data_IF_881156294084
#
_entry.id   IF_881156294084
#
_cell.length_a   1.000
_cell.length_b   1.000
_cell.length_c   1.000
_cell.angle_alpha   90.00
_cell.angle_beta   90.00
_cell.angle_gamma   90.00
#
_symmetry.space_group_name_H-M   'P 1'
#
loop_
_entity.id
_entity.type
_entity.pdbx_description
1 polymer ?
#
# COMPACT_ATOMS: atom_id res chain seq x y z
N UNK A 1 1.43 5.06 4.45
CA UNK A 1 1.48 5.08 6.07
C UNK A 1 1.92 3.40 6.17
N UNK A 2 1.66 3.25 7.34
CA UNK A 2 2.45 1.85 7.54
C UNK A 2 1.23 0.51 6.95
N UNK A 3 2.31 -0.61 6.92
CA UNK A 3 1.68 -1.69 5.88
C UNK A 3 0.59 -2.55 6.89
N UNK A 4 1.05 -2.55 7.88
CA UNK A 4 -0.75 -2.89 8.84
C UNK A 4 -1.85 -2.36 8.21
N UNK A 5 -1.71 -0.62 8.45
CA UNK A 5 -2.53 -0.02 8.38
C UNK A 5 -3.26 -0.05 7.35
N UNK A 6 -2.60 0.43 5.70
CA UNK A 6 -2.89 -0.23 4.49
C UNK A 6 -3.72 -1.50 3.80
N UNK A 7 -3.39 -2.65 5.31
CA UNK A 7 -3.96 -3.83 4.72
C UNK A 7 -5.52 -3.92 5.67
N UNK A 8 -5.64 -3.52 6.77
CA UNK A 8 -6.56 -3.19 7.56
C UNK A 8 -7.71 -2.15 6.77
N UNK A 9 -7.51 -1.43 6.36
CA UNK A 9 -8.60 -0.31 5.83
C UNK A 9 -9.03 -0.88 4.39
N UNK A 10 -8.02 -1.59 3.64
CA UNK A 10 -8.29 -2.53 2.59
C UNK A 10 -9.05 -3.40 2.92
N UNK A 11 -9.06 -4.26 4.02
CA UNK A 11 -9.99 -5.41 4.81
C UNK A 11 -11.32 -4.86 5.23
N UNK A 12 -10.79 -3.66 5.65
CA UNK A 12 -12.34 -3.12 6.46
C UNK A 12 -13.56 -2.73 4.86
N UNK A 13 -12.76 -2.00 4.12
CA UNK A 13 -13.53 -1.99 2.36
C UNK A 13 -13.89 -2.93 2.31
N UNK A 14 -13.47 -4.16 2.17
CA UNK A 14 -12.94 -5.32 1.42
C UNK A 14 -14.80 -5.95 2.03
N UNK A 15 -14.50 -6.11 3.59
CA UNK A 15 -15.87 -6.28 4.29
C UNK A 15 -17.30 -5.70 4.02
N UNK A 16 -16.97 -4.31 3.74
CA UNK A 16 -17.88 -3.98 3.55
C UNK A 16 -18.66 -4.21 2.07
N UNK A 17 -17.87 -4.17 1.16
CA UNK A 17 -18.27 -4.74 -0.50
C UNK A 17 -18.66 -6.12 -0.26
N UNK A 18 -18.47 -7.25 0.47
CA UNK A 18 -18.79 -8.54 0.79
C UNK A 18 -19.84 -8.66 1.15
N UNK A 19 -20.28 -7.63 2.30
CA UNK A 19 -21.68 -7.84 2.84
C UNK A 19 -23.05 -7.13 1.84
N UNK A 20 -22.71 -6.28 0.37
CA UNK A 20 -23.94 -6.27 -0.53
C UNK A 20 -23.24 -6.85 -1.62
N UNK A 21 -22.22 -7.57 -2.17
CA UNK A 21 -21.45 -8.66 -3.47
C UNK A 21 -20.94 -9.21 -2.53
N UNK A 22 -21.20 -10.68 -2.52
CA UNK A 22 -20.40 -11.82 -1.87
C UNK A 22 -18.83 -11.65 -2.75
N UNK A 23 -18.10 -11.86 -1.65
CA UNK A 23 -16.65 -11.47 -2.28
C UNK A 23 -15.68 -12.97 -2.16
N UNK A 24 -15.10 -13.78 -3.03
CA UNK A 24 -14.60 -14.82 -2.75
C UNK A 24 -13.69 -14.67 -1.89
N UNK A 25 -12.62 -15.65 -1.26
CA UNK A 25 -11.40 -15.72 -0.59
C UNK A 25 -10.43 -15.00 -0.83
N UNK A 26 -10.34 -15.83 -2.58
CA UNK A 26 -9.36 -15.30 -3.51
C UNK A 26 -8.94 -13.75 -3.73
N UNK A 27 -10.87 -13.03 -4.44
CA UNK A 27 -10.66 -11.81 -3.82
C UNK A 27 -10.44 -11.02 -2.72
N UNK A 28 -11.00 -11.17 -1.70
CA UNK A 28 -10.39 -11.09 -0.50
C UNK A 28 -8.84 -10.53 -0.40
N UNK A 29 -7.96 -11.73 -0.57
CA UNK A 29 -6.53 -12.17 -0.28
C UNK A 29 -5.73 -11.27 -1.54
N UNK A 30 -6.49 -11.02 -2.47
CA UNK A 30 -5.55 -10.52 -3.24
C UNK A 30 -5.64 -8.86 -3.67
N UNK A 31 -6.80 -8.02 -2.87
CA UNK A 31 -7.00 -6.63 -2.44
C UNK A 31 -5.94 -6.42 -1.38
N UNK A 32 -6.06 -7.41 -0.71
CA UNK A 32 -4.76 -7.13 0.41
C UNK A 32 -3.46 -7.47 0.50
N UNK A 33 -2.98 -8.08 -0.68
CA UNK A 33 -1.84 -8.17 -1.39
C UNK A 33 -1.58 -6.97 -1.73
N UNK A 34 -2.63 -6.51 -2.57
CA UNK A 34 -2.16 -5.32 -3.68
C UNK A 34 -2.10 -3.88 -2.42
N UNK A 35 -2.96 -4.25 -1.34
CA UNK A 35 -2.59 -2.63 -0.72
C UNK A 35 -1.55 -3.04 0.10
N UNK A 36 -0.87 -3.94 0.67
CA UNK A 36 0.67 -4.19 1.26
C UNK A 36 1.89 -3.88 -0.20
N UNK A 37 1.32 -4.63 -1.07
CA UNK A 37 2.55 -4.88 -2.37
C UNK A 37 3.46 -3.31 -2.62
N UNK A 38 2.39 -2.31 -2.71
CA UNK A 38 3.32 -1.23 -2.95
C UNK A 38 5.11 -0.63 -1.68
N UNK A 39 4.80 -0.63 -0.65
CA UNK A 39 5.43 -0.95 0.69
C UNK A 39 6.57 -1.78 0.36
N UNK A 40 6.01 -3.15 -0.04
CA UNK A 40 7.38 -4.37 -0.09
C UNK A 40 7.64 -4.27 -1.54
N UNK A 41 7.69 -4.05 -2.50
CA UNK A 41 7.95 -4.09 -4.02
C UNK A 41 9.20 -3.89 -4.17
N UNK A 42 9.78 -2.35 -3.63
CA UNK A 42 11.19 -1.93 -3.72
C UNK A 42 12.18 -2.72 -2.95
N UNK A 43 11.66 -3.50 -1.91
CA UNK A 43 12.93 -4.15 -1.70
C UNK A 43 13.60 -5.30 -2.39
N UNK A 44 12.65 -5.33 -3.27
CA UNK A 44 13.13 -6.95 -4.13
C UNK A 44 14.41 -6.76 -5.18
N UNK A 45 14.92 -5.35 -4.96
CA UNK A 45 16.48 -4.99 -5.89
C UNK A 45 17.23 -5.45 -4.60
N UNK A 46 16.84 -5.00 -3.45
CA UNK A 46 17.63 -5.25 -2.39
C UNK A 46 17.71 -7.15 -1.58
N UNK A 47 16.68 -7.34 -1.74
CA UNK A 47 16.44 -8.96 -1.24
C UNK A 47 17.55 -9.39 -2.37
N UNK A 48 17.33 -9.14 -3.76
CA UNK A 48 17.77 -9.59 -4.90
C UNK A 48 19.07 -9.76 -4.80
N UNK A 49 19.86 -8.60 -4.24
CA UNK A 49 21.23 -7.92 -4.15
C UNK A 49 21.92 -9.09 -3.40
N UNK A 50 21.41 -9.03 -1.58
CA UNK A 50 21.31 -10.20 -0.61
C UNK A 50 21.43 -12.20 -1.24
N UNK A 51 20.29 -12.13 -2.06
CA UNK A 51 20.35 -13.31 -2.27
C UNK A 51 20.96 -13.98 -3.34
N UNK A 52 21.56 -13.13 -4.13
CA UNK A 52 22.47 -13.56 -5.45
C UNK A 52 23.78 -13.22 -5.66
N UNK A 53 24.40 -11.86 -4.80
CA UNK A 53 25.49 -11.39 -5.05
C UNK A 53 25.88 -11.18 -3.73
N UNK A 54 26.67 -9.87 -3.43
CA UNK A 54 27.67 -9.65 -1.97
C UNK A 54 26.58 -8.91 -0.53
N UNK A 55 25.45 -8.70 -0.86
CA UNK A 55 24.37 -8.15 -0.44
C UNK A 55 24.31 -8.91 1.23
N UNK A 56 23.78 -8.81 2.26
CA UNK A 56 23.48 -9.28 3.59
C UNK A 56 22.31 -8.64 4.09
N UNK A 57 21.43 -9.76 4.42
CA UNK A 57 20.42 -9.58 5.31
C UNK A 57 20.23 -8.43 6.21
N UNK A 58 21.60 -8.13 6.82
CA UNK A 58 21.34 -7.07 7.71
C UNK A 58 20.95 -5.42 7.04
N UNK A 59 21.98 -5.38 5.74
CA UNK A 59 21.31 -4.68 4.95
C UNK A 59 19.71 -4.72 4.44
N UNK A 60 19.65 -5.96 3.81
CA UNK A 60 18.06 -5.87 3.71
C UNK A 60 16.87 -5.12 4.92
N UNK A 61 16.95 -5.50 6.05
CA UNK A 61 16.84 -5.66 7.67
C UNK A 61 16.75 -3.74 7.10
N UNK A 62 18.15 -3.09 7.59
CA UNK A 62 18.26 -2.13 7.46
C UNK A 62 17.71 -1.04 6.62
N UNK A 63 17.49 -1.62 5.54
CA UNK A 63 16.71 -0.74 4.29
C UNK A 63 15.43 -0.72 4.84
N UNK A 64 14.55 -2.08 5.10
CA UNK A 64 13.22 -1.89 5.43
C UNK A 64 12.78 -1.86 6.47
N UNK A 65 13.70 -1.29 7.61
CA UNK A 65 13.23 -0.68 8.54
C UNK A 65 13.54 1.15 9.12
N UNK A 66 14.41 1.52 7.71
CA UNK A 66 14.98 3.09 7.74
C UNK A 66 13.84 3.88 7.39
N UNK A 67 14.45 5.15 8.04
CA UNK A 67 13.41 5.90 7.70
C UNK A 67 13.35 6.59 6.51
N UNK A 68 12.55 7.06 5.54
CA UNK A 68 12.51 7.53 4.25
C UNK A 68 14.15 8.38 4.09
N UNK A 69 14.69 8.42 3.14
CA UNK A 69 15.78 9.16 3.29
C UNK A 69 16.93 9.38 3.83
N UNK A 70 16.69 7.85 5.03
CA UNK A 70 17.75 7.44 6.01
C UNK A 70 18.77 6.15 5.73
N UNK A 71 17.77 5.74 4.19
CA UNK A 71 18.22 4.29 4.26
C UNK A 71 20.16 3.84 4.08
N UNK A 72 20.09 2.99 4.87
CA UNK A 72 21.41 2.48 4.36
C UNK A 72 22.29 2.36 2.80
N UNK A 73 23.40 2.74 2.76
CA UNK A 73 23.92 2.66 1.00
C UNK A 73 24.04 1.61 0.73
N UNK A 74 23.21 1.41 -0.78
CA UNK A 74 23.44 0.37 -1.26
C UNK A 74 24.04 0.50 -2.86
N UNK A 75 24.22 -0.82 -3.51
CA UNK A 75 24.59 -0.20 -5.04
C UNK A 75 24.22 0.24 -5.80
N UNK A 76 24.36 1.38 -6.67
CA UNK A 76 23.15 2.58 -7.41
C UNK A 76 22.60 1.56 -7.88
N UNK A 77 23.29 0.83 -8.72
CA UNK A 77 22.19 0.02 -9.45
C UNK A 77 20.55 -0.47 -8.46
N UNK A 78 20.92 -1.25 -7.54
CA UNK A 78 19.94 -1.84 -6.36
C UNK A 78 19.09 -0.67 -6.00
N UNK A 79 19.65 0.67 -5.67
CA UNK A 79 19.24 1.81 -4.98
C UNK A 79 18.37 2.37 -5.94
N UNK A 80 18.46 2.32 -7.70
CA UNK A 80 17.75 3.14 -8.47
C UNK A 80 16.38 1.96 -8.80
N UNK A 81 16.83 1.03 -8.69
CA UNK A 81 15.70 -0.12 -8.93
C UNK A 81 14.51 -0.07 -7.72
N UNK A 82 15.39 -0.01 -6.85
CA UNK A 82 14.36 -0.05 -5.46
C UNK A 82 13.44 1.52 -5.56
N UNK A 83 14.04 2.41 -5.75
CA UNK A 83 13.04 3.83 -5.82
C UNK A 83 12.35 3.76 -7.21
N UNK A 84 12.53 3.60 -8.75
CA UNK A 84 12.08 3.34 -9.68
C UNK A 84 10.40 2.02 -9.22
N UNK A 85 10.78 1.09 -8.46
CA UNK A 85 9.52 0.01 -8.40
C UNK A 85 8.96 1.08 -7.39
N UNK A 86 9.30 1.72 -5.98
CA UNK A 86 8.61 2.83 -5.23
C UNK A 86 7.53 3.11 -6.08
N UNK A 87 8.10 4.58 -6.89
CA UNK A 87 7.60 5.30 -7.82
C UNK A 87 6.65 5.35 -8.45
N UNK A 88 6.52 4.05 -9.34
CA UNK A 88 5.59 3.21 -10.10
C UNK A 88 4.50 2.67 -9.43
N UNK A 89 4.78 1.94 -8.16
CA UNK A 89 3.73 1.01 -7.34
C UNK A 89 3.03 2.42 -7.01
N UNK A 90 3.20 3.36 -6.52
CA UNK A 90 2.77 4.44 -6.00
C UNK A 90 1.84 5.59 -7.05
N UNK A 91 2.02 5.65 -8.01
CA UNK A 91 1.93 6.16 -9.57
C UNK A 91 0.34 5.86 -9.53
N UNK A 92 -0.44 6.98 -9.65
CA UNK A 92 -1.87 7.27 -9.92
C UNK A 92 -1.63 6.85 -11.47
N UNK A 93 -1.18 7.52 -12.20
CA UNK A 93 -0.84 7.70 -14.02
C UNK A 93 -0.95 6.15 -13.93
N UNK A 94 0.17 5.42 -13.59
CA UNK A 94 0.41 3.95 -13.70
C UNK A 94 -0.44 2.96 -13.33
N UNK A 95 -1.00 3.03 -12.16
CA UNK A 95 -2.33 2.63 -12.11
C UNK A 95 -3.45 2.60 -12.88
N UNK A 96 -3.68 3.70 -12.94
CA UNK A 96 -4.70 4.42 -14.32
C UNK A 96 -4.66 3.30 -15.48
N UNK A 97 -3.85 3.12 -16.12
CA UNK A 97 -3.28 2.58 -17.34
C UNK A 97 -3.39 0.83 -17.00
N UNK A 98 -2.82 0.47 -16.16
CA UNK A 98 -2.84 -0.36 -15.83
C UNK A 98 -4.54 -0.78 -15.95
N UNK A 99 -4.98 -0.69 -14.45
CA UNK A 99 -6.54 -0.50 -14.61
C UNK A 99 -7.47 -0.66 -15.46
N UNK A 100 -6.90 0.60 -16.46
CA UNK A 100 -7.65 0.43 -18.23
C UNK A 100 -7.30 -0.66 -19.14
N UNK A 101 -6.18 -0.98 -19.07
CA UNK A 101 -5.77 -2.24 -19.34
C UNK A 101 -6.33 -3.33 -19.04
N UNK A 102 -6.37 -3.71 -18.15
CA UNK A 102 -7.06 -5.23 -17.52
C UNK A 102 -8.82 -4.87 -17.74
N UNK A 103 -9.49 -3.35 -17.12
CA UNK A 103 -10.92 -3.14 -17.93
C UNK A 103 -10.96 -3.61 -18.96
N UNK A 104 -10.75 -3.26 -20.10
CA UNK A 104 -10.22 -3.42 -21.50
C UNK A 104 -10.40 -4.87 -21.77
N UNK A 105 -9.12 -5.97 -21.06
CA UNK A 105 -9.48 -7.28 -21.49
C UNK A 105 -10.53 -7.70 -20.99
N UNK A 106 -11.07 -7.52 -19.84
CA UNK A 106 -11.92 -7.91 -18.77
C UNK A 106 -13.24 -7.75 -18.79
N UNK A 107 -13.30 -6.45 -20.19
CA UNK A 107 -15.20 -5.37 -19.72
C UNK A 107 -15.36 -5.70 -18.44
N UNK A 108 -14.71 -6.07 -16.97
CA UNK A 108 -15.35 -5.58 -15.93
C UNK A 108 -14.64 -4.89 -14.68
N UNK A 109 -14.74 -4.01 -14.24
CA UNK A 109 -13.63 -3.90 -12.83
C UNK A 109 -13.39 -5.39 -12.23
N UNK A 110 -11.90 -5.22 -11.58
CA UNK A 110 -11.27 -6.22 -11.23
C UNK A 110 -11.12 -5.78 -9.50
N UNK A 111 -12.12 -5.93 -8.71
CA UNK A 111 -12.16 -5.28 -7.44
C UNK A 111 -10.72 -5.66 -6.45
N UNK A 112 -9.97 -6.60 -7.08
CA UNK A 112 -9.01 -6.25 -6.42
C UNK A 112 -8.01 -4.74 -6.21
N UNK A 113 -7.90 -4.45 -7.58
CA UNK A 113 -7.31 -3.32 -7.75
C UNK A 113 -7.70 -1.79 -6.40
N UNK A 114 -8.91 -2.13 -6.02
CA UNK A 114 -9.41 -1.38 -4.59
C UNK A 114 -8.22 -1.16 -3.22
N UNK A 115 -7.40 -2.50 -3.48
CA UNK A 115 -6.45 -2.59 -2.66
C UNK A 115 -5.35 -1.39 -2.80
N UNK A 116 -5.01 -1.62 -4.07
CA UNK A 116 -3.50 -0.75 -4.68
C UNK A 116 -4.01 0.50 -4.98
N UNK A 117 -5.16 1.26 -5.55
CA UNK A 117 -5.94 2.17 -5.08
C UNK A 117 -5.95 2.92 -4.09
N UNK A 118 -6.39 2.32 -3.07
CA UNK A 118 -6.46 2.03 -1.87
C UNK A 118 -5.02 3.04 -1.01
N UNK A 119 -4.29 2.33 -1.40
CA UNK A 119 -2.86 2.63 -1.06
C UNK A 119 -2.57 3.97 -1.06
N UNK A 120 -1.97 4.09 -2.68
CA UNK A 120 -2.26 5.33 -3.65
C UNK A 120 -2.91 5.92 -3.00
N UNK A 121 -4.35 6.31 -2.61
CA UNK A 121 -5.13 7.73 -2.27
C UNK A 121 -4.78 8.09 -0.45
N UNK A 122 -4.23 6.77 0.11
CA UNK A 122 -3.96 7.28 1.42
C UNK A 122 -2.96 7.78 1.50
N UNK A 123 -1.60 6.94 0.86
CA UNK A 123 -0.19 7.37 1.08
C UNK A 123 -0.25 9.44 0.53
N UNK A 124 -1.07 9.86 -0.65
CA UNK A 124 -1.08 11.00 -1.01
C UNK A 124 -1.02 11.82 0.45
N UNK A 125 -1.71 11.13 1.61
CA UNK A 125 -2.08 12.51 1.97
C UNK A 125 -1.73 12.28 3.68
N UNK A 126 -0.90 11.03 3.72
CA UNK A 126 -0.42 10.46 4.90
C UNK A 126 1.34 10.69 4.99
N UNK A 127 2.02 11.25 4.20
CA UNK A 127 3.02 11.54 4.02
C UNK A 127 2.93 13.08 3.49
N UNK A 128 4.26 13.52 4.34
CA UNK A 128 4.69 15.15 3.97
C UNK A 128 6.32 15.15 2.94
N UNK A 129 6.69 16.26 2.71
CA UNK A 129 7.58 16.80 2.20
C UNK A 129 8.48 16.42 3.06
N UNK A 130 8.60 16.73 4.43
CA UNK A 130 9.94 16.32 5.15
C UNK A 130 9.69 14.97 5.59
N UNK A 131 8.73 13.97 5.19
CA UNK A 131 8.78 12.64 5.80
C UNK A 131 9.12 11.90 4.33
N UNK A 132 8.82 12.37 3.04
CA UNK A 132 9.02 11.93 1.67
C UNK A 132 7.47 11.64 1.22
N UNK A 133 7.60 12.56 0.23
CA UNK A 133 6.71 13.16 -0.43
C UNK A 133 6.69 12.18 -1.42
N UNK A 134 5.00 11.26 -1.34
CA UNK A 134 4.53 10.01 -2.42
C UNK A 134 4.61 10.91 -4.19
N UNK A 135 5.26 10.23 -4.75
CA UNK A 135 5.24 10.87 -6.42
C UNK A 135 4.27 10.43 -7.18
N UNK A 136 2.92 10.84 -6.87
CA UNK A 136 1.67 9.93 -7.41
C UNK A 136 1.31 10.58 -8.70
N UNK A 137 1.84 11.24 -9.30
CA UNK A 137 2.20 11.55 -10.69
C UNK A 137 3.47 11.36 -11.44
N UNK A 138 3.96 10.45 -10.89
CA UNK A 138 5.37 9.68 -11.59
C UNK A 138 5.02 9.03 -12.96
N UNK A 139 5.28 9.18 -13.94
CA UNK A 139 6.76 9.57 -13.99
C UNK A 139 6.79 11.21 -14.72
N UNK A 140 5.39 11.62 -14.60
CA UNK A 140 5.86 13.38 -15.24
C UNK A 140 6.05 14.19 -13.89
N UNK A 141 6.07 13.61 -12.90
CA UNK A 141 6.96 14.35 -12.07
C UNK A 141 7.15 13.57 -10.79
N UNK A 142 8.44 13.93 -10.00
CA UNK A 142 8.74 13.10 -8.53
C UNK A 142 8.33 14.19 -7.36
N UNK A 143 7.32 15.09 -7.88
CA UNK A 143 6.87 16.03 -6.50
C UNK A 143 5.41 15.33 -6.20
N UNK A 144 5.71 14.84 -4.60
CA UNK A 144 4.60 14.46 -4.03
C UNK A 144 3.52 15.87 -3.35
N UNK A 145 2.16 15.60 -3.01
CA UNK A 145 1.85 16.55 -1.97
C UNK A 145 2.23 16.73 -0.95
N UNK A 146 2.13 17.40 -0.13
CA UNK A 146 2.68 17.72 1.25
C UNK A 146 1.34 17.50 2.26
N UNK A 147 1.43 16.39 2.90
CA UNK A 147 0.49 15.85 3.55
C UNK A 147 0.96 15.77 5.12
N UNK A 148 -0.25 14.89 5.94
CA UNK A 148 0.69 14.55 7.46
C UNK A 148 1.58 13.50 7.07
N UNK A 149 2.85 13.52 7.97
CA UNK A 149 3.61 12.49 7.91
C UNK A 149 2.75 11.00 8.75
N UNK A 150 2.53 10.41 8.54
CA UNK A 150 1.96 9.15 9.20
C UNK A 150 2.22 8.29 10.59
N UNK A 151 4.01 8.69 10.70
CA UNK A 151 4.69 8.68 11.95
C UNK A 151 4.27 9.60 12.81
N UNK A 152 3.84 10.46 12.95
CA UNK A 152 3.43 11.64 13.94
C UNK A 152 2.28 10.99 14.65
N UNK A 153 2.87 10.93 16.01
CA UNK A 153 2.22 10.00 17.26
C UNK A 153 0.85 10.04 17.08
N UNK A 154 0.19 11.41 17.02
CA UNK A 154 -0.84 11.98 17.21
C UNK A 154 -1.66 11.06 16.39
N UNK A 155 -1.26 11.07 14.76
CA UNK A 155 -1.40 10.81 13.93
C UNK A 155 -1.86 9.31 13.73
N UNK A 156 -0.96 8.87 14.36
CA UNK A 156 -1.16 7.15 14.47
C UNK A 156 -2.11 7.18 15.23
N UNK A 157 -1.99 7.56 16.67
CA UNK A 157 -3.16 6.94 17.42
C UNK A 157 -4.47 7.40 16.57
N UNK A 158 -4.78 8.11 16.23
CA UNK A 158 -5.57 8.31 15.29
C UNK A 158 -6.16 7.63 14.28
N UNK A 159 -5.20 7.13 13.34
CA UNK A 159 -5.92 6.05 12.41
C UNK A 159 -6.19 5.04 13.07
N UNK A 160 -5.47 4.84 14.21
CA UNK A 160 -5.78 3.09 14.73
C UNK A 160 -6.95 2.63 15.60
N UNK A 161 -7.14 4.62 15.92
CA UNK A 161 -8.28 4.58 16.49
C UNK A 161 -9.53 4.21 15.97
N UNK A 162 -9.48 4.77 14.98
CA UNK A 162 -10.67 4.87 13.32
C UNK A 162 -10.49 3.44 13.07
N UNK A 163 -9.42 2.77 13.18
CA UNK A 163 -9.59 1.39 12.25
C UNK A 163 -10.32 0.55 13.25
N UNK A 164 -9.70 0.77 14.65
CA UNK A 164 -10.76 0.11 15.72
C UNK A 164 -12.37 0.68 16.04
N UNK A 165 -12.45 1.26 16.12
CA UNK A 165 -13.82 1.62 15.73
C UNK A 165 -14.62 1.19 14.68
N UNK A 166 -14.35 1.40 12.98
CA UNK A 166 -14.84 0.73 12.15
C UNK A 166 -14.79 -0.72 12.05
N UNK A 167 -13.67 -1.38 12.88
CA UNK A 167 -13.61 -3.00 13.38
C UNK A 167 -15.43 -3.28 14.23
N UNK A 168 -14.86 -2.43 15.13
CA UNK A 168 -16.37 -2.39 16.25
C UNK A 168 -17.38 -2.52 15.18
N UNK A 169 -17.84 -1.28 14.83
CA UNK A 169 -18.51 -1.39 13.85
C UNK A 169 -19.39 -2.08 13.26
N UNK A 170 -18.54 -2.39 11.93
CA UNK A 170 -18.49 -3.94 11.09
C UNK A 170 -18.77 -5.32 11.90
N UNK A 171 -18.31 -5.66 13.06
CA UNK A 171 -18.92 -6.04 14.55
C UNK A 171 -20.29 -6.31 14.70
N UNK A 172 -20.38 -5.16 15.32
CA UNK A 172 -21.65 -4.99 15.56
C UNK A 172 -22.97 -5.10 14.36
N UNK A 173 -22.80 -4.35 13.24
CA UNK A 173 -23.36 -4.20 12.31
C UNK A 173 -23.77 -5.35 11.31
N UNK A 174 -23.17 -6.93 11.79
CA UNK A 174 -23.79 -8.07 11.86
C UNK A 174 -24.88 -8.40 11.56
N UNK A 175 -25.84 -8.56 10.85
CA UNK A 175 -27.12 -9.26 10.79
C UNK A 175 -26.84 -10.59 11.63
N UNK A 176 -27.63 -10.66 12.93
CA UNK A 176 -28.20 -12.00 13.45
C UNK A 176 -28.47 -12.81 12.20
N UNK A 177 -28.22 -14.07 11.87
CA UNK A 177 -29.12 -15.35 11.39
C UNK A 177 -30.56 -14.98 11.79
N UNK A 178 -31.20 -14.83 10.92
CA UNK A 178 -32.57 -14.98 11.58
C UNK A 178 -32.41 -16.24 12.04
N UNK A 179 -32.82 -16.93 13.21
CA UNK A 179 -33.50 -17.79 14.16
C UNK A 179 -34.53 -18.31 13.52
N UNK A 180 -34.95 -19.04 12.30
CA UNK A 180 -36.07 -19.34 12.06
C UNK A 180 -35.92 -21.02 13.23
#
# INVERSE_FOLDING_TARGET
MDIVAHTLWAAAGATVIHRRRPLSRSTVLVTLVLAALPDVIHLLPIASWWLFADGSFDALWAYAVAVPGQEPGVPPLVGSLSHHLHCVMHSAPIAGLFTLALWWVRRTFWIPLLGWWSHIVIDVFTHSADYYAVPVLYPFTERGFDGIAWITPWFMALNYTALAAVAVWLLMSRKRPDRG
#
